data_IF_487935884174
#
_entry.id   IF_487935884174
#
_cell.length_a   1.000
_cell.length_b   1.000
_cell.length_c   1.000
_cell.angle_alpha   90.00
_cell.angle_beta   90.00
_cell.angle_gamma   90.00
#
_symmetry.space_group_name_H-M   'P 1'
#
loop_
_entity.id
_entity.type
_entity.pdbx_description
1 polymer ?
#
# COMPACT_ATOMS: atom_id res chain seq x y z
N UNK A 1 2.44 -12.02 -5.46
CA UNK A 1 0.88 -12.45 -4.90
C UNK A 1 0.95 -13.87 -4.34
N UNK A 2 0.45 -14.06 -3.37
CA UNK A 2 0.80 -15.61 -2.74
C UNK A 2 -0.52 -15.46 -1.90
N UNK A 3 -0.93 -17.24 -1.47
CA UNK A 3 -1.91 -17.17 -0.87
C UNK A 3 -3.18 -16.59 -1.57
N UNK A 4 -3.78 -18.05 -1.83
CA UNK A 4 -5.41 -17.59 -2.69
C UNK A 4 -6.23 -17.75 -2.14
N UNK A 5 -6.12 -18.70 -0.98
CA UNK A 5 -7.30 -19.84 0.19
C UNK A 5 -8.23 -18.64 0.26
N UNK A 6 -8.14 -17.29 0.29
CA UNK A 6 -9.54 -16.49 0.73
C UNK A 6 -10.27 -16.03 -0.57
N UNK A 7 -9.68 -16.24 -1.72
CA UNK A 7 -10.16 -15.72 -2.94
C UNK A 7 -11.72 -16.33 -3.61
N UNK A 8 -12.59 -15.46 -3.55
CA UNK A 8 -14.33 -15.43 -4.13
C UNK A 8 -14.67 -14.38 -4.84
N UNK A 9 -15.19 -15.26 -5.70
CA UNK A 9 -15.95 -14.63 -7.38
C UNK A 9 -17.36 -14.13 -6.77
N UNK A 10 -17.72 -12.36 -6.77
CA UNK A 10 -18.65 -12.23 -6.78
C UNK A 10 -19.22 -11.79 -7.93
N UNK A 11 -20.95 -12.76 -8.77
CA UNK A 11 -21.36 -12.20 -9.53
C UNK A 11 -22.84 -12.13 -9.12
N UNK A 12 -23.55 -11.76 -10.15
CA UNK A 12 -25.12 -11.90 -10.16
C UNK A 12 -26.06 -13.35 -9.21
N UNK A 13 -25.58 -14.68 -9.44
CA UNK A 13 -25.69 -15.94 -8.81
C UNK A 13 -25.14 -15.98 -7.45
N UNK A 14 -24.36 -15.40 -6.83
CA UNK A 14 -23.84 -15.01 -5.20
C UNK A 14 -25.00 -14.95 -4.37
N UNK A 15 -25.29 -15.93 -4.24
CA UNK A 15 -26.20 -16.15 -2.58
C UNK A 15 -26.16 -15.14 -1.72
N UNK A 16 -27.06 -14.49 -0.63
CA UNK A 16 -26.99 -13.55 0.21
C UNK A 16 -25.89 -13.68 1.29
N UNK A 17 -25.92 -15.12 1.80
CA UNK A 17 -25.49 -15.74 2.51
C UNK A 17 -23.68 -15.96 2.26
N UNK A 18 -23.24 -15.80 0.86
CA UNK A 18 -21.81 -15.60 0.81
C UNK A 18 -21.60 -13.75 1.07
N UNK A 19 -22.43 -13.18 0.83
CA UNK A 19 -22.30 -11.68 0.76
C UNK A 19 -22.11 -11.69 2.56
N UNK A 20 -22.51 -11.88 3.53
CA UNK A 20 -22.85 -12.20 4.55
C UNK A 20 -21.30 -12.50 5.37
N UNK A 21 -20.79 -13.86 5.01
CA UNK A 21 -19.93 -14.34 5.18
C UNK A 21 -18.26 -13.78 5.13
N UNK A 22 -18.69 -12.63 4.27
CA UNK A 22 -17.30 -11.93 4.45
C UNK A 22 -16.80 -10.75 4.88
N UNK A 23 -18.01 -10.40 6.06
CA UNK A 23 -17.99 -9.50 6.64
C UNK A 23 -16.69 -9.87 7.94
N UNK A 24 -16.51 -11.10 7.94
CA UNK A 24 -15.67 -11.72 8.86
C UNK A 24 -14.12 -12.47 8.21
N UNK A 25 -14.10 -12.15 6.99
CA UNK A 25 -13.23 -12.90 5.69
C UNK A 25 -11.68 -12.02 6.06
N UNK A 26 -11.22 -12.39 6.16
CA UNK A 26 -9.46 -12.17 6.21
C UNK A 26 -8.87 -11.27 7.89
N UNK A 27 -8.60 -10.75 7.56
CA UNK A 27 -7.24 -10.00 8.65
C UNK A 27 -7.91 -8.31 9.11
N UNK A 28 -8.18 -8.59 10.27
CA UNK A 28 -9.41 -7.11 10.82
C UNK A 28 -9.26 -6.17 10.84
N UNK A 29 -7.56 -6.11 10.61
CA UNK A 29 -7.03 -4.38 10.80
C UNK A 29 -6.54 -4.56 9.48
N UNK A 30 -6.80 -5.01 8.14
CA UNK A 30 -7.59 -4.51 6.55
C UNK A 30 -8.42 -4.48 6.29
N UNK A 31 -9.73 -4.78 7.09
CA UNK A 31 -11.16 -4.82 6.30
C UNK A 31 -11.38 -3.82 5.43
N UNK A 32 -11.78 -3.85 4.52
CA UNK A 32 -12.25 -3.04 3.25
C UNK A 32 -14.02 -2.49 4.05
N UNK A 33 -14.23 -0.77 3.38
CA UNK A 33 -15.23 -0.46 4.55
C UNK A 33 -16.45 -1.02 3.39
N UNK A 34 -16.57 -2.21 2.69
CA UNK A 34 -17.58 -2.85 2.34
C UNK A 34 -17.89 -4.42 3.00
N UNK A 35 -16.64 -4.44 4.43
CA UNK A 35 -16.97 -5.69 4.89
C UNK A 35 -17.37 -5.03 6.03
N UNK A 36 -17.13 -3.37 6.56
CA UNK A 36 -17.71 -3.62 8.17
C UNK A 36 -18.38 -2.18 8.19
N UNK A 37 -19.26 -1.00 6.95
CA UNK A 37 -19.71 -0.36 6.88
C UNK A 37 -21.05 -0.52 7.64
N UNK A 38 -21.52 0.58 8.22
CA UNK A 38 -22.57 0.60 9.63
C UNK A 38 -23.85 0.25 8.22
N UNK A 39 -23.56 0.45 7.16
CA UNK A 39 -24.93 0.09 6.03
C UNK A 39 -25.38 -1.72 6.37
N UNK A 40 -24.54 -2.63 6.88
CA UNK A 40 -24.96 -3.58 6.63
C UNK A 40 -25.79 -4.07 8.01
N UNK A 41 -25.77 -2.71 9.19
CA UNK A 41 -26.90 -2.99 9.89
C UNK A 41 -28.36 -2.71 9.75
N UNK A 42 -28.64 -2.15 8.50
CA UNK A 42 -30.08 -1.66 7.88
C UNK A 42 -30.30 -2.56 6.39
N UNK A 43 -29.38 -3.35 6.18
CA UNK A 43 -29.31 -4.48 5.04
C UNK A 43 -30.05 -5.51 5.57
N UNK A 44 -31.27 -5.94 5.28
CA UNK A 44 -31.92 -7.59 5.54
C UNK A 44 -31.99 -8.55 4.64
N UNK A 45 -30.99 -8.30 3.59
CA UNK A 45 -31.14 -8.83 2.30
C UNK A 45 -29.53 -9.12 1.30
N UNK A 46 -30.04 -9.29 0.43
CA UNK A 46 -28.28 -9.06 -0.67
C UNK A 46 -28.08 -7.46 -1.10
N UNK A 47 -26.71 -7.52 -0.08
CA UNK A 47 -26.65 -5.86 -0.21
C UNK A 47 -26.56 -5.59 -2.11
N UNK A 48 -26.54 -6.62 -3.08
CA UNK A 48 -26.13 -6.00 -4.54
C UNK A 48 -27.77 -6.06 -4.97
N UNK A 49 -28.59 -6.26 -4.47
CA UNK A 49 -30.01 -6.23 -4.56
C UNK A 49 -31.29 -5.04 -4.38
N UNK A 50 -30.50 -4.93 -3.23
CA UNK A 50 -30.84 -3.34 -2.51
C UNK A 50 -29.75 -2.07 -3.00
N UNK A 51 -29.15 -2.18 -3.96
CA UNK A 51 -28.55 -1.08 -4.43
C UNK A 51 -27.20 0.05 -3.31
N UNK A 52 -26.78 -0.70 -2.31
CA UNK A 52 -26.01 -0.63 -1.41
C UNK A 52 -24.82 0.31 -1.90
N UNK A 53 -24.97 1.58 -1.17
CA UNK A 53 -23.40 2.48 -1.71
C UNK A 53 -22.42 1.78 -1.58
N UNK A 54 -21.85 1.04 -0.44
CA UNK A 54 -20.73 0.67 0.50
C UNK A 54 -20.75 -0.60 1.01
N UNK A 55 -21.80 -1.39 1.61
CA UNK A 55 -21.57 -2.71 1.87
C UNK A 55 -21.75 -3.27 1.13
N UNK A 56 -21.13 -4.59 0.98
CA UNK A 56 -21.20 -5.80 -0.35
C UNK A 56 -20.85 -5.52 -1.26
N UNK A 57 -20.24 -4.01 -1.65
CA UNK A 57 -20.05 -3.67 -3.19
C UNK A 57 -18.85 -3.68 -3.34
N UNK A 58 -18.87 -5.33 -3.09
CA UNK A 58 -16.86 -5.58 -4.02
C UNK A 58 -16.65 -5.86 -5.31
N UNK A 59 -16.73 -4.83 -6.13
CA UNK A 59 -16.82 -4.24 -7.84
C UNK A 59 -15.19 -5.08 -7.41
N UNK A 60 -14.48 -4.10 -8.93
CA UNK A 60 -13.21 -4.22 -9.18
C UNK A 60 -12.25 -3.55 -8.10
N UNK A 61 -13.07 -2.94 -6.95
CA UNK A 61 -12.51 -1.95 -6.26
C UNK A 61 -12.00 -2.41 -4.87
N UNK A 62 -12.09 -3.71 -4.37
CA UNK A 62 -11.30 -3.92 -2.91
C UNK A 62 -9.88 -4.11 -3.14
N UNK A 63 -9.25 -4.44 -4.24
CA UNK A 63 -7.58 -4.65 -4.29
C UNK A 63 -7.67 -2.78 -4.15
N UNK A 64 -8.76 -1.74 -4.74
CA UNK A 64 -8.24 -0.07 -4.70
C UNK A 64 -7.86 -0.04 -3.50
N UNK A 65 -8.44 -0.67 -2.64
CA UNK A 65 -8.78 0.21 -0.98
C UNK A 65 -7.31 -0.81 -0.47
N UNK A 66 -6.89 -2.01 -0.32
CA UNK A 66 -6.08 -2.93 0.14
C UNK A 66 -4.55 -2.23 -0.23
N UNK A 67 -4.53 -2.05 -1.21
CA UNK A 67 -2.70 -1.57 -1.83
C UNK A 67 -2.46 -0.32 -1.59
N UNK A 68 -3.40 0.61 -1.59
CA UNK A 68 -3.24 1.85 -0.68
C UNK A 68 -2.82 1.94 0.52
N UNK A 69 -3.85 1.05 1.59
CA UNK A 69 -3.16 1.15 2.71
C UNK A 69 -1.90 0.52 2.89
N UNK A 70 -1.47 -0.32 2.30
CA UNK A 70 -0.08 -1.13 2.13
C UNK A 70 0.95 0.10 2.04
N UNK A 71 0.44 0.85 0.91
CA UNK A 71 1.46 2.00 0.72
C UNK A 71 1.54 3.22 1.94
N UNK A 72 0.51 3.61 2.67
CA UNK A 72 0.06 4.03 3.20
C UNK A 72 1.19 3.43 4.52
N UNK A 73 1.29 2.96 5.06
CA UNK A 73 1.71 1.72 6.29
C UNK A 73 3.33 1.75 5.72
N UNK A 74 3.78 1.59 4.57
CA UNK A 74 5.43 1.92 3.97
C UNK A 74 5.78 3.25 4.68
N UNK A 75 4.57 3.87 3.95
CA UNK A 75 5.16 5.82 4.15
C UNK A 75 5.60 6.34 5.73
N UNK A 76 4.00 6.13 6.06
CA UNK A 76 3.73 6.43 7.63
C UNK A 76 4.57 5.38 8.56
N UNK A 77 5.78 4.01 8.12
CA UNK A 77 5.43 3.50 9.11
C UNK A 77 4.99 2.62 10.49
N UNK A 78 3.63 2.69 9.78
CA UNK A 78 2.65 2.84 11.42
C UNK A 78 1.72 1.58 10.64
N UNK A 79 1.26 1.26 11.43
CA UNK A 79 -0.12 -0.11 11.01
C UNK A 79 -1.48 0.82 10.51
N UNK A 80 -2.17 -0.19 10.05
CA UNK A 80 -3.66 0.48 9.66
C UNK A 80 -4.35 0.83 10.96
N UNK A 81 -5.28 1.97 10.82
CA UNK A 81 -6.13 2.00 12.15
C UNK A 81 -6.65 1.32 12.39
N UNK A 82 -6.77 1.01 13.55
CA UNK A 82 -7.77 -0.12 14.00
C UNK A 82 -8.55 0.00 15.64
N UNK A 83 -10.09 0.81 15.59
CA UNK A 83 -11.11 0.49 14.25
C UNK A 83 -10.34 1.88 13.36
N UNK A 84 -10.47 1.71 12.49
CA UNK A 84 -10.71 2.28 11.49
C UNK A 84 -11.79 3.57 11.19
N UNK A 85 -11.14 4.74 11.59
CA UNK A 85 -11.83 5.72 11.93
C UNK A 85 -12.02 6.71 10.89
N UNK A 86 -13.71 7.00 9.98
CA UNK A 86 -14.12 7.99 8.61
C UNK A 86 -14.05 8.80 8.80
N UNK A 87 -13.02 9.65 8.33
CA UNK A 87 -12.84 11.48 8.30
C UNK A 87 -12.80 11.91 7.07
N UNK A 88 -13.71 13.15 7.02
CA UNK A 88 -14.13 13.94 5.78
C UNK A 88 -12.52 14.46 5.29
N UNK A 89 -12.39 13.77 4.24
CA UNK A 89 -10.98 14.65 3.88
C UNK A 89 -11.26 15.73 2.07
N UNK A 90 -10.55 16.40 2.23
CA UNK A 90 -10.09 16.95 1.28
C UNK A 90 -8.91 16.32 0.09
N UNK A 91 -9.28 15.92 -0.94
CA UNK A 91 -8.02 15.81 -1.81
C UNK A 91 -8.45 16.30 -3.17
N UNK A 92 -7.09 16.48 -4.05
CA UNK A 92 -6.98 17.51 -4.78
C UNK A 92 -6.01 16.35 -6.39
N UNK A 93 -7.19 16.12 -7.04
CA UNK A 93 -6.69 15.40 -7.94
C UNK A 93 -5.55 16.02 -8.78
N UNK A 94 -5.17 14.68 -9.73
CA UNK A 94 -4.11 15.21 -10.41
C UNK A 94 -4.17 16.40 -11.70
N UNK A 95 -5.61 16.95 -12.19
CA UNK A 95 -6.11 17.56 -13.11
C UNK A 95 -6.34 19.26 -12.14
N UNK A 96 -6.51 18.89 -10.85
CA UNK A 96 -6.61 20.15 -10.15
C UNK A 96 -7.85 20.11 -9.78
N UNK A 97 -8.83 19.07 -9.88
CA UNK A 97 -9.68 19.49 -9.31
C UNK A 97 -9.74 19.02 -7.78
N UNK A 98 -10.75 19.98 -6.92
CA UNK A 98 -11.09 19.31 -5.69
C UNK A 98 -11.97 18.77 -5.15
N UNK A 99 -11.91 17.31 -4.68
CA UNK A 99 -13.08 16.24 -3.95
C UNK A 99 -13.06 16.29 -2.12
N UNK A 100 -14.37 16.67 -2.09
CA UNK A 100 -14.66 16.68 -0.35
C UNK A 100 -15.73 15.61 -0.26
N UNK A 101 -14.81 14.63 0.39
CA UNK A 101 -15.53 12.94 0.75
C UNK A 101 -14.88 12.55 2.09
N UNK A 102 -16.04 11.47 2.45
CA UNK A 102 -15.52 10.35 3.86
C UNK A 102 -14.48 9.70 2.92
N UNK A 103 -13.16 9.33 4.30
CA UNK A 103 -12.54 8.47 4.04
C UNK A 103 -11.87 7.66 4.81
N UNK A 104 -10.38 7.01 4.80
CA UNK A 104 -9.91 6.73 5.66
C UNK A 104 -8.09 7.29 5.17
N UNK A 105 -7.36 7.35 6.81
CA UNK A 105 -6.02 8.06 6.77
C UNK A 105 -5.80 9.25 6.44
N UNK A 106 -6.49 9.98 6.19
CA UNK A 106 -6.41 11.52 5.65
C UNK A 106 -5.38 12.21 6.63
N UNK A 107 -4.69 11.64 7.30
CA UNK A 107 -3.78 12.28 7.74
C UNK A 107 -2.68 12.42 6.82
N UNK A 108 -2.64 11.98 5.95
CA UNK A 108 -0.77 11.42 4.87
C UNK A 108 -1.13 12.83 4.85
N UNK A 109 -2.24 13.39 4.25
CA UNK A 109 -2.77 14.57 3.62
C UNK A 109 -1.71 15.78 4.20
N UNK A 110 -1.20 15.74 5.59
CA UNK A 110 -0.70 16.74 6.27
C UNK A 110 0.76 17.00 6.12
N UNK A 111 0.81 18.20 5.38
CA UNK A 111 1.91 18.82 4.75
C UNK A 111 2.50 18.93 6.05
N UNK A 112 2.92 18.87 7.16
CA UNK A 112 3.83 19.30 8.14
C UNK A 112 4.50 18.23 8.41
N UNK A 113 3.48 17.04 8.03
CA UNK A 113 4.11 15.57 9.02
C UNK A 113 4.96 14.53 7.68
N UNK A 114 4.17 14.93 6.35
CA UNK A 114 4.25 14.23 5.10
C UNK A 114 4.78 14.91 4.17
N UNK A 115 5.43 15.92 4.76
CA UNK A 115 6.26 16.97 3.37
C UNK A 115 7.08 16.22 2.44
N UNK A 116 7.91 15.22 3.20
CA UNK A 116 8.69 14.34 2.06
C UNK A 116 8.32 13.43 1.37
N UNK A 117 6.89 13.19 0.97
CA UNK A 117 6.45 12.55 -0.04
C UNK A 117 5.45 13.10 -0.36
N UNK A 118 6.24 12.81 -1.81
CA UNK A 118 5.15 12.80 -2.66
C UNK A 118 3.41 13.23 -2.84
N UNK A 119 3.47 14.77 -3.15
CA UNK A 119 2.13 15.47 -2.67
C UNK A 119 0.74 14.44 -3.75
N UNK A 120 1.43 14.05 -5.01
CA UNK A 120 0.41 13.26 -5.89
C UNK A 120 0.00 11.47 -5.81
N UNK A 121 1.29 10.96 -4.82
CA UNK A 121 1.34 9.83 -4.25
C UNK A 121 0.29 10.24 -2.80
N UNK A 122 0.14 11.04 -2.29
CA UNK A 122 -0.64 11.19 -1.31
C UNK A 122 -2.31 11.44 -1.39
N UNK A 123 -2.11 12.37 -2.59
CA UNK A 123 -3.43 12.35 -2.87
C UNK A 123 -4.22 11.59 -3.48
N UNK A 124 -3.46 10.09 -4.39
CA UNK A 124 -3.43 8.71 -5.04
C UNK A 124 -4.01 8.21 -3.88
N UNK A 125 -3.50 7.89 -2.97
CA UNK A 125 -3.27 6.74 -1.12
C UNK A 125 -4.72 7.50 -0.87
N UNK A 126 -4.85 8.68 -0.60
CA UNK A 126 -6.50 9.01 -0.16
C UNK A 126 -7.46 8.85 -0.97
N UNK A 127 -7.58 8.97 -1.99
CA UNK A 127 -8.26 8.69 -3.09
C UNK A 127 -9.01 7.27 -3.33
N UNK A 128 -7.72 6.41 -2.96
CA UNK A 128 -7.86 4.97 -3.32
C UNK A 128 -8.56 4.59 -2.05
N UNK A 129 -8.65 5.10 -0.91
CA UNK A 129 -9.05 4.65 0.19
C UNK A 129 -10.24 5.22 0.57
N UNK A 130 -10.92 5.73 -0.29
CA UNK A 130 -12.48 6.16 0.17
C UNK A 130 -13.44 5.31 0.61
N UNK A 131 -14.56 6.30 1.61
CA UNK A 131 -15.42 4.94 2.07
C UNK A 131 -15.90 4.29 0.86
N UNK A 132 -16.74 5.36 0.42
CA UNK A 132 -17.64 4.93 -1.03
C UNK A 132 -17.02 4.16 -1.83
N UNK A 133 -16.77 2.94 -2.58
CA UNK A 133 -16.37 2.41 -3.52
C UNK A 133 -16.09 2.88 -5.07
N UNK A 134 -16.94 3.55 -5.55
CA UNK A 134 -17.20 3.75 -6.94
C UNK A 134 -16.83 5.11 -6.84
N UNK A 135 -16.33 5.63 -5.43
CA UNK A 135 -15.40 7.11 -5.85
C UNK A 135 -14.11 6.83 -5.94
N UNK A 136 -13.75 5.22 -5.84
CA UNK A 136 -12.15 5.37 -5.66
C UNK A 136 -11.63 5.04 -6.78
N UNK A 137 -10.10 5.73 -6.88
CA UNK A 137 -9.53 5.16 -7.98
C UNK A 137 -10.02 4.34 -8.94
N UNK A 138 -9.54 4.31 -9.90
CA UNK A 138 -9.37 2.54 -10.90
C UNK A 138 -8.40 2.02 -10.65
N UNK A 139 -7.59 1.23 -10.93
CA UNK A 139 -6.43 0.46 -11.09
C UNK A 139 -5.51 1.28 -12.17
N UNK A 140 -6.15 1.45 -13.54
CA UNK A 140 -5.74 1.99 -14.53
C UNK A 140 -5.16 3.92 -14.21
N UNK A 141 -6.20 4.34 -13.44
CA UNK A 141 -5.99 5.46 -13.16
C UNK A 141 -4.50 5.83 -12.02
N UNK A 142 -4.48 4.88 -10.99
CA UNK A 142 -3.87 4.99 -10.03
C UNK A 142 -2.31 4.64 -10.90
N UNK A 143 -2.13 3.68 -11.49
CA UNK A 143 -1.24 2.94 -12.77
C UNK A 143 -0.75 4.57 -13.07
N UNK A 144 -1.48 5.12 -13.98
CA UNK A 144 -1.28 6.67 -15.01
C UNK A 144 -0.90 7.75 -14.26
N UNK A 145 -1.63 7.73 -13.10
CA UNK A 145 -0.68 8.85 -11.92
C UNK A 145 1.23 8.19 -11.47
N UNK A 146 1.26 7.25 -11.13
CA UNK A 146 2.22 6.28 -10.59
C UNK A 146 3.52 6.76 -11.50
N UNK A 147 3.19 6.42 -13.09
CA UNK A 147 3.53 6.41 -14.31
C UNK A 147 4.22 8.03 -14.67
N UNK A 148 3.01 8.89 -14.25
CA UNK A 148 3.48 10.18 -14.59
C UNK A 148 4.25 10.79 -13.34
N UNK A 149 4.04 10.18 -12.36
CA UNK A 149 5.24 10.94 -11.26
C UNK A 149 6.19 10.53 -11.66
N UNK A 150 6.42 9.19 -11.92
CA UNK A 150 8.10 8.42 -11.93
C UNK A 150 8.60 8.74 -13.30
N UNK A 151 8.21 9.45 -14.08
CA UNK A 151 8.48 10.34 -15.24
C UNK A 151 9.14 11.28 -15.01
N UNK A 152 8.40 12.05 -14.21
CA UNK A 152 8.73 13.76 -13.49
C UNK A 152 9.60 13.64 -12.54
N UNK A 153 10.24 12.37 -11.53
CA UNK A 153 11.31 12.20 -11.16
C UNK A 153 12.74 11.71 -11.30
N UNK A 154 12.54 11.61 -13.34
CA UNK A 154 13.26 10.58 -13.60
C UNK A 154 14.05 9.66 -13.42
N UNK A 155 13.52 8.96 -13.02
CA UNK A 155 13.55 7.40 -12.10
C UNK A 155 13.25 6.53 -13.97
N UNK A 156 14.59 5.81 -13.93
CA UNK A 156 14.64 5.32 -15.14
C UNK A 156 14.47 4.10 -14.76
N UNK A 157 13.13 3.60 -15.14
CA UNK A 157 12.79 1.88 -14.82
C UNK A 157 13.55 0.51 -15.23
N UNK A 158 14.39 1.10 -16.07
CA UNK A 158 15.73 -0.12 -16.62
C UNK A 158 16.50 -0.27 -16.17
N UNK A 159 17.05 1.05 -15.21
CA UNK A 159 17.83 1.34 -14.63
C UNK A 159 17.99 1.19 -12.99
N UNK A 160 16.89 1.38 -12.50
CA UNK A 160 16.32 1.32 -11.30
C UNK A 160 16.88 0.13 -10.58
N UNK A 161 16.43 -1.11 -10.81
CA UNK A 161 16.85 -2.41 -9.93
C UNK A 161 18.62 -2.04 -9.71
N UNK A 162 19.32 -1.83 -10.63
CA UNK A 162 20.87 -1.59 -10.71
C UNK A 162 20.93 -0.40 -9.82
N UNK A 163 20.60 0.65 -9.54
CA UNK A 163 20.74 1.96 -8.84
C UNK A 163 20.36 1.85 -7.13
N UNK A 164 19.60 1.07 -7.26
CA UNK A 164 19.15 0.49 -5.73
C UNK A 164 19.59 -0.38 -5.24
N UNK A 165 20.31 -1.45 -5.98
CA UNK A 165 20.67 -2.57 -5.69
C UNK A 165 22.26 -2.16 -5.11
N UNK A 166 22.74 -0.84 -6.03
CA UNK A 166 24.21 -0.79 -5.50
C UNK A 166 23.74 0.68 -4.39
N UNK A 167 22.50 1.49 -4.19
CA UNK A 167 22.62 2.12 -3.35
C UNK A 167 22.82 1.14 -1.87
N UNK A 168 21.95 0.35 -1.98
CA UNK A 168 21.59 -0.68 -1.06
C UNK A 168 22.65 -1.23 -0.34
N UNK A 169 23.82 -2.02 -1.30
CA UNK A 169 24.95 -2.21 -1.13
C UNK A 169 25.49 -1.09 -0.55
N UNK A 170 25.64 0.16 -0.80
CA UNK A 170 26.46 1.49 0.05
C UNK A 170 26.37 1.41 1.10
N UNK A 171 24.47 1.49 1.37
CA UNK A 171 24.34 1.51 2.80
C UNK A 171 24.97 0.44 3.33
N UNK A 172 24.81 -0.66 3.26
CA UNK A 172 25.11 -2.11 3.86
C UNK A 172 26.25 -2.41 4.36
N UNK A 173 27.24 -1.85 3.59
CA UNK A 173 28.88 -2.04 3.99
C UNK A 173 29.31 -0.44 4.52
N UNK A 174 28.56 0.32 4.43
CA UNK A 174 29.23 1.35 4.88
C UNK A 174 29.93 1.41 6.59
N UNK A 175 29.52 0.63 7.34
CA UNK A 175 30.04 0.71 8.58
C UNK A 175 31.11 -0.62 9.10
N UNK A 176 30.87 -1.71 7.99
CA UNK A 176 31.98 -2.84 8.32
C UNK A 176 32.90 -2.97 7.12
N UNK A 177 34.11 -2.16 6.84
CA UNK A 177 35.36 -2.91 6.34
C UNK A 177 35.68 -4.02 6.61
N UNK A 178 35.62 -5.15 6.34
CA UNK A 178 36.04 -6.41 6.05
C UNK A 178 37.48 -6.16 7.04
N UNK A 179 37.54 -7.32 8.19
CA UNK A 179 39.29 -6.90 8.66
C UNK A 179 40.34 -7.47 7.91
N UNK A 180 41.05 -6.84 8.10
CA UNK A 180 42.44 -6.65 6.94
C UNK A 180 42.90 -7.95 6.93
N UNK A 181 43.05 -8.84 6.30
CA UNK A 181 43.49 -10.01 6.46
C UNK A 181 45.02 -10.10 6.54
N UNK A 182 44.73 -10.68 7.54
CA UNK A 182 46.52 -11.55 8.55
C UNK A 182 46.87 -11.00 7.32
N UNK A 183 48.36 -10.09 7.71
CA UNK A 183 49.33 -9.23 6.65
C UNK A 183 50.35 -11.07 7.31
N UNK A 184 50.62 -11.76 5.70
CA UNK A 184 51.61 -13.15 5.98
C UNK A 184 52.53 -13.24 7.02
N UNK A 185 52.84 -13.43 8.04
CA UNK A 185 53.83 -13.68 9.11
C UNK A 185 54.84 -14.19 8.36
N UNK A 186 56.12 -13.24 8.15
CA UNK A 186 57.15 -13.81 7.43
C UNK A 186 57.93 -14.88 8.62
N UNK A 187 57.56 -15.82 8.89
CA UNK A 187 58.19 -16.71 9.57
C UNK A 187 59.79 -16.80 8.94
N UNK A 188 60.34 -16.11 9.44
CA UNK A 188 61.98 -16.10 9.55
C UNK A 188 62.05 -17.47 10.21
N UNK A 189 62.51 -18.33 9.90
CA UNK A 189 63.07 -19.30 10.31
C UNK A 189 63.91 -19.06 11.49
N UNK A 190 64.08 -19.71 12.82
CA UNK A 190 65.18 -19.42 13.32
C UNK A 190 66.28 -19.32 12.78
N UNK A 191 67.66 -18.90 13.34
CA UNK A 191 68.68 -18.84 12.52
C UNK A 191 70.27 -19.87 13.96
N UNK A 192 69.47 -20.87 12.54
CA UNK A 192 69.64 -22.48 12.60
C UNK A 192 69.68 -23.46 11.65
N UNK A 193 68.20 -23.59 11.43
CA UNK A 193 67.82 -23.99 10.49
C UNK A 193 68.06 -23.65 8.81
N UNK A 194 68.97 -23.44 8.11
CA UNK A 194 69.82 -23.81 6.84
C UNK A 194 70.35 -24.71 6.55
N UNK A 195 69.56 -26.01 5.91
CA UNK A 195 69.48 -26.73 5.32
C UNK A 195 69.22 -27.14 3.79
#
# INVERSE_FOLDING_TARGET
IADLGLVKTFNSNVCAFDYWATRTGGKTSVFTPEQFSEEWDYISGNPRTINSETAGNYGCVPTNHLFPQIIWQMVALCHAESPPVIQKINIKLLDGTEITDFGFGGYILDDKRFKYVDHDLRELISQCILHTPSKRSTMGQAEAVLEATTKRQGVDSDNQEEVVAQRYREWLFRENPAPKPPQPRDYKLPDGLKG
#
